data_IF_999904136951
#
_entry.id   IF_999904136951
#
_cell.length_a   1.000
_cell.length_b   1.000
_cell.length_c   1.000
_cell.angle_alpha   90.00
_cell.angle_beta   90.00
_cell.angle_gamma   90.00
#
_symmetry.space_group_name_H-M   'P 1'
#
loop_
_entity.id
_entity.type
_entity.pdbx_description
1 polymer ?
#
# COMPACT_ATOMS: atom_id res chain seq x y z
N UNK A 1 18.98 14.87 -68.47
CA UNK A 1 19.45 14.89 -66.69
C UNK A 1 17.72 14.29 -65.95
N UNK A 2 17.96 12.94 -66.01
CA UNK A 2 16.60 12.07 -65.17
C UNK A 2 16.50 12.55 -63.84
N UNK A 3 15.49 12.00 -62.55
CA UNK A 3 14.13 11.89 -62.57
C UNK A 3 13.55 12.68 -61.57
N UNK A 4 11.92 11.85 -61.46
CA UNK A 4 10.63 11.16 -61.54
C UNK A 4 10.94 10.15 -61.02
N UNK A 5 9.77 9.82 -60.33
CA UNK A 5 8.86 8.78 -59.01
C UNK A 5 9.28 7.26 -58.72
N UNK A 6 9.10 6.45 -58.34
CA UNK A 6 8.49 6.11 -57.13
C UNK A 6 8.37 5.45 -56.09
N UNK A 7 7.57 4.80 -55.72
CA UNK A 7 7.03 3.90 -54.21
C UNK A 7 7.39 2.63 -54.03
N UNK A 8 7.54 2.14 -53.04
CA UNK A 8 7.57 0.25 -52.66
C UNK A 8 8.23 -0.70 -52.63
N UNK A 9 8.25 -1.34 -51.17
CA UNK A 9 9.33 -2.93 -50.87
C UNK A 9 8.93 -3.88 -51.91
N UNK A 10 9.40 -5.14 -51.89
CA UNK A 10 9.92 -6.19 -50.68
C UNK A 10 11.07 -7.09 -50.56
N UNK A 11 11.46 -7.85 -49.35
CA UNK A 11 12.07 -9.39 -50.04
C UNK A 11 13.51 -9.57 -49.93
N UNK A 12 14.06 -10.75 -49.02
CA UNK A 12 15.40 -11.03 -49.24
C UNK A 12 15.53 -12.33 -49.80
N UNK A 13 16.83 -12.91 -50.14
CA UNK A 13 17.07 -14.36 -48.72
C UNK A 13 18.66 -14.60 -49.04
N UNK A 14 18.90 -15.41 -47.64
CA UNK A 14 19.97 -16.50 -47.08
C UNK A 14 21.32 -16.71 -47.82
N UNK A 15 22.47 -17.19 -46.86
CA UNK A 15 22.84 -18.59 -47.23
C UNK A 15 23.80 -18.72 -45.65
N UNK A 16 24.50 -19.96 -45.44
CA UNK A 16 24.69 -20.68 -44.61
C UNK A 16 26.47 -20.53 -44.05
N UNK A 17 26.27 -21.15 -42.71
CA UNK A 17 26.96 -21.57 -41.86
C UNK A 17 28.88 -22.29 -42.18
N UNK A 18 29.57 -23.01 -41.70
CA UNK A 18 29.34 -24.12 -40.63
C UNK A 18 30.79 -23.99 -39.23
N UNK A 19 30.31 -25.09 -39.15
CA UNK A 19 31.00 -25.18 -37.24
C UNK A 19 32.09 -25.89 -37.43
N UNK A 20 33.16 -25.29 -36.45
CA UNK A 20 34.34 -26.47 -35.83
C UNK A 20 34.70 -26.41 -34.36
N UNK A 21 35.10 -27.82 -33.73
CA UNK A 21 35.57 -27.22 -32.04
C UNK A 21 36.37 -28.11 -31.87
N UNK A 22 37.27 -27.80 -31.15
CA UNK A 22 38.26 -28.61 -30.69
C UNK A 22 38.66 -28.58 -29.11
N UNK A 23 38.35 -29.42 -28.24
CA UNK A 23 39.57 -29.58 -26.88
C UNK A 23 40.03 -30.90 -26.15
N UNK A 24 40.98 -30.64 -25.85
CA UNK A 24 40.96 -31.57 -24.60
C UNK A 24 41.85 -31.03 -23.59
N UNK A 25 42.36 -31.70 -22.62
CA UNK A 25 42.96 -31.89 -21.70
C UNK A 25 43.64 -31.21 -20.78
N UNK A 26 43.61 -30.51 -19.61
CA UNK A 26 44.62 -31.02 -18.34
C UNK A 26 45.65 -30.76 -18.48
N UNK A 27 46.33 -29.62 -17.86
CA UNK A 27 47.77 -30.21 -16.72
C UNK A 27 47.93 -29.34 -15.57
N UNK A 28 48.22 -29.85 -14.88
CA UNK A 28 48.74 -29.01 -13.32
C UNK A 28 49.90 -28.90 -13.32
N UNK A 29 50.11 -27.51 -13.03
CA UNK A 29 51.40 -27.09 -12.30
C UNK A 29 51.24 -26.03 -11.44
N UNK A 30 52.10 -26.27 -10.33
CA UNK A 30 52.10 -25.45 -8.91
C UNK A 30 53.56 -24.71 -9.30
N UNK A 31 53.67 -23.41 -9.46
CA UNK A 31 54.89 -22.80 -8.83
C UNK A 31 54.97 -21.14 -8.36
N UNK A 32 55.66 -20.56 -7.81
CA UNK A 32 56.02 -19.25 -7.25
C UNK A 32 56.85 -18.64 -7.59
N UNK A 33 55.88 -17.19 -7.93
CA UNK A 33 56.77 -15.93 -7.56
C UNK A 33 57.84 -15.90 -7.74
N UNK A 34 58.72 -14.67 -8.29
CA UNK A 34 59.85 -13.57 -8.26
C UNK A 34 59.94 -12.57 -9.89
N UNK A 35 60.12 -11.44 -9.94
CA UNK A 35 59.76 -10.16 -9.19
C UNK A 35 61.46 -9.37 -9.65
N UNK A 36 60.86 -7.78 -10.47
CA UNK A 36 61.89 -6.20 -10.32
C UNK A 36 61.02 -5.88 -11.43
N UNK A 37 60.82 -4.43 -11.09
CA UNK A 37 61.84 -3.30 -10.33
C UNK A 37 61.36 -2.11 -10.20
N UNK A 38 60.93 -1.72 -9.04
CA UNK A 38 60.73 0.06 -8.52
C UNK A 38 62.23 0.49 -8.71
N UNK A 39 61.98 1.73 -8.98
CA UNK A 39 62.08 2.79 -7.90
C UNK A 39 60.88 4.58 -8.74
N UNK A 40 60.21 4.96 -7.79
CA UNK A 40 61.49 5.72 -6.79
C UNK A 40 60.79 6.01 -5.52
N UNK A 41 61.30 6.20 -4.17
CA UNK A 41 60.76 6.72 -2.64
C UNK A 41 61.30 7.46 -1.84
N UNK A 42 60.48 8.43 -1.28
CA UNK A 42 61.11 8.53 0.47
C UNK A 42 59.95 8.86 0.99
N UNK A 43 59.97 8.49 2.39
CA UNK A 43 60.24 7.51 3.31
C UNK A 43 59.24 7.57 4.40
N UNK A 44 59.91 6.77 5.87
CA UNK A 44 60.85 6.36 6.54
C UNK A 44 60.37 4.76 7.45
N UNK A 45 61.04 4.79 8.27
CA UNK A 45 61.21 3.56 9.35
C UNK A 45 59.73 3.79 10.70
N UNK A 46 59.46 2.80 11.00
CA UNK A 46 59.78 1.55 11.52
C UNK A 46 60.56 1.48 13.07
N UNK A 47 60.73 0.48 14.10
CA UNK A 47 60.43 -1.36 13.73
C UNK A 47 59.57 -1.76 15.03
N UNK A 48 58.83 -2.56 14.69
CA UNK A 48 59.15 -4.09 15.01
C UNK A 48 60.00 -4.73 16.08
N UNK A 49 58.65 -5.72 16.78
CA UNK A 49 59.05 -6.87 17.38
C UNK A 49 58.16 -8.01 17.68
N UNK A 50 57.79 -8.59 17.76
CA UNK A 50 57.09 -10.62 18.20
C UNK A 50 57.70 -11.47 18.76
N UNK A 51 56.85 -12.37 19.45
CA UNK A 51 56.87 -13.63 20.36
C UNK A 51 55.75 -14.08 20.71
N UNK A 52 55.99 -15.54 20.54
CA UNK A 52 54.70 -16.82 21.02
C UNK A 52 54.69 -16.57 22.30
N UNK A 53 53.39 -17.65 22.90
CA UNK A 53 52.81 -17.73 23.73
C UNK A 53 53.23 -18.68 24.98
N UNK A 54 52.92 -18.52 26.00
CA UNK A 54 52.79 -19.44 27.30
C UNK A 54 51.86 -19.45 28.13
N UNK A 55 51.61 -20.26 28.86
CA UNK A 55 49.86 -20.47 29.63
C UNK A 55 50.13 -20.44 31.16
N UNK A 56 49.19 -19.35 32.41
CA UNK A 56 49.35 -19.97 33.56
C UNK A 56 48.06 -19.48 33.98
N UNK A 57 47.36 -20.17 34.98
CA UNK A 57 46.10 -19.69 35.58
C UNK A 57 46.23 -18.88 36.45
N UNK A 58 44.77 -17.93 36.31
CA UNK A 58 44.00 -18.16 37.67
C UNK A 58 43.04 -16.75 38.21
N UNK A 59 41.67 -17.15 38.68
CA UNK A 59 41.29 -16.19 39.75
C UNK A 59 40.85 -14.88 39.58
N UNK A 60 39.37 -14.99 38.97
CA UNK A 60 38.37 -13.71 40.22
C UNK A 60 37.96 -12.37 40.00
N UNK A 61 36.94 -12.46 39.65
CA UNK A 61 36.25 -11.11 40.00
C UNK A 61 36.48 -9.89 39.81
N UNK A 62 34.53 -9.55 38.90
CA UNK A 62 33.55 -8.07 39.34
C UNK A 62 34.49 -6.97 38.30
N UNK A 63 33.32 -6.20 37.85
CA UNK A 63 32.98 -5.08 36.64
C UNK A 63 33.31 -3.80 37.11
N UNK A 64 33.53 -2.73 36.47
CA UNK A 64 33.09 -2.60 35.28
C UNK A 64 33.91 -2.00 34.24
N UNK A 65 33.23 -1.48 32.94
CA UNK A 65 33.70 -0.78 31.86
C UNK A 65 35.04 -0.47 31.19
N UNK A 66 35.29 -1.34 29.91
CA UNK A 66 35.54 -0.67 29.19
C UNK A 66 35.63 -1.72 27.15
N UNK A 67 35.37 -0.90 25.82
CA UNK A 67 35.21 -2.08 25.13
C UNK A 67 36.31 -1.22 24.51
N UNK A 68 37.06 -1.62 23.25
CA UNK A 68 36.49 -2.54 22.35
C UNK A 68 37.68 -3.71 22.12
N UNK A 69 36.95 -5.04 21.37
CA UNK A 69 37.52 -5.52 20.23
C UNK A 69 36.52 -6.63 19.42
N UNK A 70 36.37 -6.97 18.52
CA UNK A 70 35.85 -7.67 17.78
C UNK A 70 36.71 -9.40 17.71
N UNK A 71 36.38 -10.13 17.38
CA UNK A 71 34.84 -10.79 16.87
C UNK A 71 34.27 -12.40 17.41
N UNK A 72 33.31 -12.17 17.13
CA UNK A 72 32.54 -13.52 16.80
C UNK A 72 31.37 -13.65 15.88
N UNK A 73 31.03 -14.33 14.99
CA UNK A 73 29.63 -14.20 14.24
C UNK A 73 29.60 -15.97 14.54
N UNK A 74 28.55 -15.87 15.77
CA UNK A 74 27.66 -16.81 16.08
C UNK A 74 26.19 -16.72 15.68
N UNK A 75 25.15 -18.05 15.12
CA UNK A 75 23.95 -17.14 14.91
C UNK A 75 22.93 -17.49 15.78
N UNK A 76 23.16 -16.14 16.58
CA UNK A 76 22.63 -15.91 17.71
C UNK A 76 20.78 -15.27 17.21
N UNK A 77 20.14 -15.52 17.41
CA UNK A 77 18.41 -15.91 16.93
C UNK A 77 18.10 -14.39 18.04
N UNK A 78 18.21 -13.12 17.13
CA UNK A 78 17.52 -12.06 18.09
C UNK A 78 15.59 -12.41 18.19
N UNK A 79 15.62 -12.54 19.50
CA UNK A 79 14.40 -12.28 19.79
C UNK A 79 13.75 -11.35 19.62
N UNK A 80 13.38 -10.44 18.67
CA UNK A 80 13.03 -9.18 18.43
C UNK A 80 11.63 -9.19 18.87
N UNK A 81 11.23 -9.34 20.20
CA UNK A 81 9.72 -9.11 20.33
C UNK A 81 9.53 -7.24 20.13
N UNK A 82 8.23 -7.79 19.89
CA UNK A 82 7.52 -6.80 18.89
C UNK A 82 7.15 -5.38 19.83
N UNK A 83 7.68 -4.34 20.52
CA UNK A 83 8.62 -3.61 21.36
C UNK A 83 7.67 -2.61 21.24
N UNK A 84 6.39 -2.57 21.66
CA UNK A 84 4.97 -1.77 22.24
C UNK A 84 5.08 -1.11 23.37
N UNK A 85 5.89 0.25 23.22
CA UNK A 85 5.31 1.09 24.52
C UNK A 85 3.98 1.68 24.46
N UNK A 86 3.13 1.70 25.18
CA UNK A 86 1.79 1.79 25.29
C UNK A 86 1.37 2.92 24.04
N UNK A 87 0.37 3.25 23.10
CA UNK A 87 0.32 3.96 22.33
C UNK A 87 -0.81 4.86 23.02
N UNK A 88 -1.03 4.61 24.12
CA UNK A 88 -2.28 4.93 24.92
C UNK A 88 -2.39 6.40 25.22
N UNK A 89 -1.93 7.13 24.80
CA UNK A 89 -1.69 8.84 24.95
C UNK A 89 -1.21 10.25 23.53
N UNK A 90 -1.77 9.64 22.60
CA UNK A 90 -1.88 10.83 21.51
C UNK A 90 -2.94 11.47 21.44
N UNK A 91 -4.31 10.69 21.37
CA UNK A 91 -5.48 10.95 20.81
C UNK A 91 -5.86 12.55 20.92
N UNK A 92 -5.61 12.98 22.17
CA UNK A 92 -6.32 14.20 21.81
C UNK A 92 -4.86 15.60 22.08
N UNK A 93 -3.75 14.55 22.01
CA UNK A 93 -2.46 16.02 21.89
C UNK A 93 -1.95 15.83 20.51
N UNK A 94 -2.65 16.64 19.92
CA UNK A 94 -2.64 17.04 17.54
C UNK A 94 -1.85 18.12 18.52
N UNK A 95 -0.64 18.48 18.63
CA UNK A 95 0.00 19.43 19.30
C UNK A 95 1.12 19.73 17.86
N UNK A 96 0.73 20.14 16.92
CA UNK A 96 1.98 20.46 15.87
C UNK A 96 2.39 20.10 14.54
N UNK A 97 1.09 19.04 14.44
CA UNK A 97 1.60 18.17 13.03
C UNK A 97 0.92 18.98 12.24
N UNK A 98 1.36 20.15 11.41
CA UNK A 98 0.82 21.16 10.57
C UNK A 98 0.37 20.58 9.22
N UNK A 99 1.78 19.73 8.80
CA UNK A 99 1.49 19.25 7.87
C UNK A 99 0.13 18.40 7.48
N UNK A 100 -0.25 17.96 8.34
CA UNK A 100 -1.43 16.87 8.32
C UNK A 100 -2.56 16.87 8.98
N UNK A 101 -3.04 18.74 9.40
CA UNK A 101 -4.36 19.23 9.63
C UNK A 101 -5.14 19.24 8.49
N UNK A 102 -5.44 19.06 7.36
CA UNK A 102 -5.96 18.47 6.39
C UNK A 102 -5.67 17.21 6.07
N UNK A 103 -5.65 16.30 6.83
CA UNK A 103 -5.89 14.90 6.96
C UNK A 103 -6.16 14.13 8.52
N UNK A 104 -6.84 14.82 9.27
CA UNK A 104 -6.69 14.21 10.67
C UNK A 104 -8.18 13.20 10.53
N UNK A 105 -8.80 13.12 10.09
CA UNK A 105 -9.22 11.46 9.36
C UNK A 105 -8.39 10.75 9.30
N UNK A 106 -7.67 10.82 8.72
CA UNK A 106 -5.98 9.63 8.30
C UNK A 106 -5.79 9.16 9.97
N UNK A 107 -4.93 10.22 10.43
CA UNK A 107 -4.77 10.28 11.88
C UNK A 107 -5.72 9.38 12.82
N UNK A 108 -7.38 9.80 12.67
CA UNK A 108 -8.36 8.53 13.36
C UNK A 108 -7.84 6.92 12.84
N UNK A 109 -8.07 7.01 11.63
CA UNK A 109 -8.08 5.91 10.97
C UNK A 109 -6.72 5.16 11.35
N UNK A 110 -5.58 5.56 10.98
CA UNK A 110 -4.20 5.04 11.21
C UNK A 110 -4.00 4.49 12.86
N UNK A 111 -4.54 5.45 13.61
CA UNK A 111 -4.32 5.27 15.16
C UNK A 111 -5.10 3.99 15.31
N UNK A 112 -6.41 4.42 14.88
CA UNK A 112 -7.41 3.15 15.56
C UNK A 112 -7.39 1.61 15.10
N UNK A 113 -7.11 1.78 13.91
CA UNK A 113 -6.77 0.32 13.08
C UNK A 113 -5.05 -0.52 13.71
N UNK A 114 -3.84 0.77 13.92
CA UNK A 114 -3.45 0.09 14.36
C UNK A 114 -3.52 -0.25 16.09
N UNK A 115 -4.28 0.26 16.80
CA UNK A 115 -4.57 0.00 18.03
C UNK A 115 -5.89 -1.93 17.94
N UNK A 116 -6.02 -1.25 16.61
CA UNK A 116 -7.27 -2.48 16.40
C UNK A 116 -6.22 -4.26 16.31
N UNK A 117 -5.30 -3.86 15.51
CA UNK A 117 -4.09 -4.75 14.72
C UNK A 117 -3.47 -5.49 16.07
N UNK A 118 -3.01 -4.82 17.58
CA UNK A 118 -2.41 -4.93 18.36
C UNK A 118 -3.62 -5.78 19.68
N UNK A 119 -5.13 -5.54 18.79
CA UNK A 119 -6.54 -6.00 20.08
C UNK A 119 -6.16 -5.06 21.23
N UNK A 120 -5.83 -3.72 21.30
CA UNK A 120 -5.50 -3.00 22.35
C UNK A 120 -6.81 -2.11 22.40
N UNK A 121 -7.62 -1.83 23.57
CA UNK A 121 -8.93 -2.05 23.97
C UNK A 121 -9.07 -0.71 23.99
N UNK A 122 -10.27 0.45 23.26
CA UNK A 122 -10.31 1.44 23.11
C UNK A 122 -11.26 1.95 24.41
N UNK A 123 -11.21 2.82 24.83
CA UNK A 123 -12.21 3.39 26.23
C UNK A 123 -13.73 3.97 25.13
N UNK A 124 -14.66 3.44 25.67
CA UNK A 124 -16.07 4.23 24.71
C UNK A 124 -16.60 5.84 25.35
N UNK A 125 -15.28 6.54 25.99
CA UNK A 125 -15.44 7.99 25.92
C UNK A 125 -14.65 8.17 24.77
N UNK A 126 -13.52 7.84 24.37
CA UNK A 126 -12.30 8.22 23.19
C UNK A 126 -13.17 7.86 22.12
N UNK A 127 -13.97 6.88 21.78
CA UNK A 127 -14.42 6.78 20.84
C UNK A 127 -15.72 7.53 20.39
N UNK A 128 -16.50 7.75 21.37
CA UNK A 128 -17.27 8.67 21.49
C UNK A 128 -16.88 10.55 21.27
N UNK A 129 -15.66 10.63 21.45
CA UNK A 129 -14.85 11.51 20.82
C UNK A 129 -14.16 11.57 19.65
N UNK A 130 -14.14 10.66 19.11
CA UNK A 130 -13.84 10.47 18.07
C UNK A 130 -14.88 10.35 17.21
N UNK A 131 -16.04 10.42 17.10
CA UNK A 131 -17.49 10.29 16.30
C UNK A 131 -17.57 11.49 16.29
N UNK A 132 -18.05 12.28 17.39
CA UNK A 132 -18.12 13.66 17.44
C UNK A 132 -17.06 14.53 16.77
N UNK A 133 -15.75 14.24 16.71
CA UNK A 133 -14.84 14.65 15.95
C UNK A 133 -14.62 14.16 14.23
N UNK A 134 -15.20 13.47 14.04
CA UNK A 134 -15.29 12.89 12.61
C UNK A 134 -16.92 13.39 12.08
N UNK A 135 -17.67 13.45 12.70
CA UNK A 135 -19.38 14.84 12.86
C UNK A 135 -18.71 15.97 12.01
N UNK A 136 -17.85 16.62 13.15
CA UNK A 136 -17.49 17.57 12.45
C UNK A 136 -16.90 17.99 11.27
N UNK A 137 -15.68 16.97 10.98
CA UNK A 137 -15.50 16.95 9.50
C UNK A 137 -16.83 16.38 8.37
N UNK A 138 -17.68 16.60 8.94
CA UNK A 138 -18.33 16.17 7.43
C UNK A 138 -18.96 17.23 6.64
N UNK A 139 -18.50 17.28 5.75
CA UNK A 139 -19.46 18.34 4.74
C UNK A 139 -20.98 18.27 4.35
N UNK A 140 -21.55 19.88 5.27
CA UNK A 140 -23.40 19.47 4.69
C UNK A 140 -23.30 19.17 3.58
N UNK A 141 -22.53 19.06 2.43
CA UNK A 141 -22.91 18.64 0.69
C UNK A 141 -22.22 17.21 1.01
N UNK A 142 -22.03 16.80 1.87
CA UNK A 142 -21.95 15.43 1.82
C UNK A 142 -19.95 14.69 2.04
N UNK A 143 -19.85 13.77 2.17
CA UNK A 143 -18.56 13.62 2.00
C UNK A 143 -17.93 13.93 3.37
N UNK A 144 -16.07 13.52 4.22
CA UNK A 144 -15.79 14.21 4.89
C UNK A 144 -14.80 14.76 4.35
N UNK A 145 -14.43 16.18 4.78
CA UNK A 145 -12.92 16.91 4.83
C UNK A 145 -11.93 16.65 5.71
N UNK A 146 -10.74 16.88 5.51
CA UNK A 146 -9.40 17.06 5.52
C UNK A 146 -9.02 16.90 7.47
N UNK A 147 -10.67 18.18 7.75
CA UNK A 147 -10.66 18.93 9.18
C UNK A 147 -11.92 19.43 9.51
N UNK A 148 -12.64 20.00 10.47
CA UNK A 148 -13.80 20.69 10.87
C UNK A 148 -13.44 22.54 9.61
N UNK A 149 -14.61 22.14 8.91
CA UNK A 149 -14.90 23.39 8.40
C UNK A 149 -14.08 23.61 6.70
N UNK A 150 -13.28 22.14 6.54
CA UNK A 150 -12.55 22.28 5.51
C UNK A 150 -13.68 21.77 4.30
N UNK A 151 -13.17 21.94 2.88
CA UNK A 151 -13.67 21.03 2.07
C UNK A 151 -14.10 19.35 2.15
N UNK A 152 -14.90 18.83 1.57
CA UNK A 152 -15.23 17.29 1.41
C UNK A 152 -13.94 16.62 0.77
N UNK A 153 -13.58 15.48 0.66
CA UNK A 153 -12.73 14.91 -0.24
C UNK A 153 -12.53 13.43 0.20
N UNK A 154 -11.95 12.37 -1.13
CA UNK A 154 -12.74 11.54 -1.01
C UNK A 154 -11.33 10.60 0.14
N UNK A 155 -10.66 11.27 -0.41
CA UNK A 155 -9.34 10.39 0.95
C UNK A 155 -9.60 10.48 2.54
N UNK A 156 -9.84 11.75 2.81
CA UNK A 156 -10.74 11.72 4.63
C UNK A 156 -11.71 11.05 4.35
N UNK A 157 -12.67 11.11 3.69
CA UNK A 157 -14.00 10.32 3.10
C UNK A 157 -14.04 8.88 3.35
N UNK A 158 -12.73 8.18 3.10
CA UNK A 158 -12.65 6.83 3.45
C UNK A 158 -11.98 6.98 4.69
N UNK A 159 -11.19 7.15 4.71
CA UNK A 159 -10.72 6.99 6.41
C UNK A 159 -11.72 7.21 7.50
N UNK A 160 -11.86 8.19 7.36
CA UNK A 160 -13.37 9.02 8.57
C UNK A 160 -14.84 7.52 8.70
N UNK A 161 -15.12 6.82 7.20
CA UNK A 161 -15.57 6.03 7.09
C UNK A 161 -15.16 4.15 7.65
N UNK A 162 -14.09 4.09 7.14
CA UNK A 162 -13.25 3.00 8.21
C UNK A 162 -12.85 3.41 9.94
N UNK A 163 -12.91 4.38 10.17
CA UNK A 163 -12.10 4.33 11.21
C UNK A 163 -13.59 4.46 12.33
N UNK A 164 -15.11 5.07 11.39
CA UNK A 164 -16.23 4.69 12.50
C UNK A 164 -16.73 3.47 12.31
N UNK A 165 -16.16 2.56 11.00
CA UNK A 165 -16.23 1.24 10.61
C UNK A 165 -15.78 0.33 12.01
N UNK A 166 -14.41 0.80 12.31
CA UNK A 166 -13.55 0.02 13.79
C UNK A 166 -14.40 0.39 14.93
N UNK A 167 -14.70 1.75 15.10
CA UNK A 167 -15.59 1.45 16.29
C UNK A 167 -17.27 1.18 16.17
N UNK A 168 -17.17 0.95 15.46
CA UNK A 168 -18.39 -0.22 14.89
C UNK A 168 -19.47 -0.20 15.78
N UNK A 169 -20.05 0.99 16.59
CA UNK A 169 -21.49 0.97 17.14
C UNK A 169 -22.34 2.22 16.62
N UNK A 170 -23.51 1.73 17.38
CA UNK A 170 -24.61 2.35 16.33
C UNK A 170 -24.50 4.21 16.31
N UNK A 171 -23.98 4.42 17.45
CA UNK A 171 -23.12 6.27 17.30
C UNK A 171 -22.46 6.25 16.36
N UNK A 172 -21.23 5.29 15.89
CA UNK A 172 -20.51 5.46 14.91
C UNK A 172 -21.08 5.66 13.48
N UNK A 173 -22.43 4.78 13.27
CA UNK A 173 -22.70 4.67 12.28
C UNK A 173 -23.93 5.73 11.65
N UNK A 174 -24.57 6.25 12.71
CA UNK A 174 -25.24 7.14 12.35
C UNK A 174 -24.30 8.62 11.95
N UNK A 175 -22.88 8.94 12.53
CA UNK A 175 -22.85 9.58 12.19
C UNK A 175 -22.47 10.00 10.53
N UNK A 176 -22.77 8.97 9.64
CA UNK A 176 -22.35 8.63 8.45
C UNK A 176 -23.80 9.13 7.40
N UNK A 177 -24.10 10.38 6.95
CA UNK A 177 -25.04 10.84 6.27
C UNK A 177 -25.39 10.30 4.80
N UNK A 178 -25.66 9.01 4.71
CA UNK A 178 -26.12 8.23 3.43
C UNK A 178 -26.23 8.90 2.59
N UNK A 179 -27.60 9.68 2.39
CA UNK A 179 -28.01 10.55 1.19
C UNK A 179 -26.58 11.23 0.86
N UNK A 180 -26.37 12.79 2.01
CA UNK A 180 -25.41 13.38 1.25
C UNK A 180 -24.12 12.63 0.69
N UNK A 181 -23.58 11.72 1.23
CA UNK A 181 -22.66 10.51 0.68
C UNK A 181 -22.77 10.17 -0.64
N UNK A 182 -23.94 10.11 -1.03
CA UNK A 182 -23.99 9.57 -2.09
C UNK A 182 -24.12 10.50 -3.60
N UNK A 183 -25.02 11.90 -3.16
CA UNK A 183 -25.01 13.31 -3.26
C UNK A 183 -23.55 13.85 -3.83
N UNK A 184 -22.40 13.68 -2.83
CA UNK A 184 -21.18 13.85 -2.58
C UNK A 184 -20.36 12.68 -3.98
N UNK A 185 -21.01 11.65 -4.09
CA UNK A 185 -20.01 10.70 -4.55
C UNK A 185 -20.43 11.00 -6.53
N UNK A 186 -21.72 11.19 -6.79
CA UNK A 186 -22.21 11.37 -7.85
C UNK A 186 -21.71 12.86 -8.04
N UNK A 187 -21.06 13.79 -7.18
CA UNK A 187 -20.82 15.66 -7.65
C UNK A 187 -19.09 15.24 -8.18
N UNK A 188 -18.49 14.05 -7.93
CA UNK A 188 -17.20 13.43 -8.11
C UNK A 188 -17.06 12.76 -9.26
N UNK A 189 -18.16 12.06 -9.79
CA UNK A 189 -18.31 11.37 -11.29
C UNK A 189 -17.91 11.69 -12.06
N UNK A 190 -16.81 11.46 -13.41
CA UNK A 190 -16.54 11.90 -14.50
C UNK A 190 -17.05 10.81 -15.69
N UNK A 191 -17.34 11.76 -16.72
CA UNK A 191 -17.77 11.22 -17.97
C UNK A 191 -17.09 10.05 -18.23
N UNK A 192 -15.86 9.67 -18.10
CA UNK A 192 -15.06 8.92 -18.68
C UNK A 192 -15.13 7.44 -17.59
N UNK A 193 -15.50 7.69 -16.86
CA UNK A 193 -15.74 6.60 -15.24
C UNK A 193 -15.00 6.62 -14.78
N UNK A 194 -13.95 7.59 -14.53
CA UNK A 194 -13.39 8.06 -13.12
C UNK A 194 -13.88 8.90 -12.48
N UNK A 195 -13.28 9.34 -11.29
CA UNK A 195 -13.71 10.24 -10.16
C UNK A 195 -12.69 11.82 -10.09
N UNK A 196 -12.74 12.86 -9.56
CA UNK A 196 -12.09 13.57 -8.69
C UNK A 196 -11.62 13.52 -7.25
N UNK A 197 -10.51 13.88 -6.92
CA UNK A 197 -10.57 13.63 -5.41
C UNK A 197 -11.67 14.31 -4.68
N UNK A 198 -11.80 15.75 -4.91
CA UNK A 198 -12.25 16.58 -4.36
C UNK A 198 -13.16 17.52 -5.41
N UNK A 199 -13.71 18.32 -5.36
CA UNK A 199 -15.20 19.38 -6.37
C UNK A 199 -13.23 20.43 -6.65
N UNK A 200 -13.20 20.28 -8.05
CA UNK A 200 -12.02 20.72 -9.02
C UNK A 200 -10.91 20.27 -8.05
N UNK A 201 -10.55 18.91 -8.04
CA UNK A 201 -9.44 18.18 -7.50
C UNK A 201 -9.04 17.38 -8.44
N UNK A 202 -7.67 16.40 -7.99
CA UNK A 202 -7.06 15.67 -8.73
C UNK A 202 -8.26 14.52 -9.59
N UNK A 203 -7.68 13.91 -10.79
CA UNK A 203 -8.23 12.73 -10.59
C UNK A 203 -6.80 11.39 -11.08
N UNK A 204 -6.68 10.68 -9.94
CA UNK A 204 -6.41 9.45 -10.10
C UNK A 204 -6.93 8.05 -9.30
N UNK A 205 -6.48 6.62 -9.49
CA UNK A 205 -7.56 5.32 -9.18
C UNK A 205 -7.42 5.39 -7.77
N UNK A 206 -6.59 6.21 -6.91
CA UNK A 206 -7.05 6.59 -5.34
C UNK A 206 -8.82 7.00 -5.40
N UNK A 207 -9.29 7.53 -6.21
CA UNK A 207 -10.78 8.19 -6.01
C UNK A 207 -11.78 7.17 -6.11
N UNK A 208 -11.34 5.99 -7.40
CA UNK A 208 -12.02 4.53 -7.38
C UNK A 208 -12.26 4.08 -6.64
N UNK A 209 -10.97 3.56 -5.58
CA UNK A 209 -10.91 2.84 -4.48
C UNK A 209 -11.52 3.65 -3.06
N UNK A 210 -11.44 4.94 -3.42
CA UNK A 210 -12.09 5.79 -1.67
C UNK A 210 -14.02 5.46 -1.89
N UNK A 211 -14.08 6.16 -3.24
CA UNK A 211 -15.57 5.90 -3.60
C UNK A 211 -16.40 4.45 -3.55
N UNK A 212 -15.73 3.49 -3.96
CA UNK A 212 -16.12 2.13 -4.13
C UNK A 212 -15.96 1.38 -3.01
N UNK A 213 -14.94 1.98 -1.99
CA UNK A 213 -14.89 1.27 -0.90
C UNK A 213 -16.06 2.30 0.12
N UNK A 214 -16.09 3.11 0.50
CA UNK A 214 -17.43 3.89 1.16
C UNK A 214 -19.02 3.62 0.83
N UNK A 215 -19.15 2.81 -0.82
CA UNK A 215 -19.99 3.02 -1.40
C UNK A 215 -21.21 1.48 -0.93
N UNK A 216 -19.95 0.28 -0.90
CA UNK A 216 -19.89 -0.89 -0.50
C UNK A 216 -20.13 -0.95 0.70
N UNK A 217 -19.27 -0.34 1.75
CA UNK A 217 -19.64 -0.11 2.95
C UNK A 217 -20.56 -0.09 3.88
N UNK A 218 -21.44 1.00 3.31
CA UNK A 218 -21.92 2.08 3.44
C UNK A 218 -23.59 1.78 2.92
N UNK A 219 -23.49 0.66 2.12
CA UNK A 219 -24.60 0.60 1.37
C UNK A 219 -25.23 1.39 0.35
N UNK A 220 -24.65 2.04 -0.13
CA UNK A 220 -24.80 3.71 -1.04
C UNK A 220 -24.45 3.33 -2.34
N UNK A 221 -23.66 1.95 -3.17
CA UNK A 221 -23.96 1.42 -4.42
C UNK A 221 -24.56 1.48 -5.03
N UNK A 222 -24.72 2.27 -6.28
CA UNK A 222 -26.19 1.93 -7.25
C UNK A 222 -25.28 1.42 -8.69
N UNK A 223 -25.64 0.97 -10.06
CA UNK A 223 -24.99 0.76 -10.89
C UNK A 223 -24.87 2.01 -11.94
N UNK A 224 -25.25 2.91 -12.03
CA UNK A 224 -24.71 4.05 -12.87
C UNK A 224 -23.56 4.82 -12.02
N UNK A 225 -23.90 4.75 -10.89
CA UNK A 225 -22.45 5.51 -9.86
C UNK A 225 -21.00 4.78 -10.10
N UNK A 226 -21.35 3.90 -11.12
CA UNK A 226 -19.81 2.76 -10.93
C UNK A 226 -19.98 2.43 -12.79
N UNK A 227 -20.85 3.26 -13.22
CA UNK A 227 -20.58 3.67 -15.02
C UNK A 227 -19.41 3.93 -16.04
N UNK A 228 -18.78 2.36 -16.41
CA UNK A 228 -17.10 2.88 -17.08
C UNK A 228 -15.99 3.27 -16.32
N UNK A 229 -16.20 3.38 -14.53
CA UNK A 229 -15.32 2.91 -13.69
C UNK A 229 -14.04 1.95 -13.95
N UNK A 230 -15.18 0.73 -14.16
CA UNK A 230 -14.29 -0.47 -14.45
C UNK A 230 -13.27 -0.19 -15.55
N UNK A 231 -13.77 0.38 -17.00
CA UNK A 231 -13.11 0.29 -18.36
C UNK A 231 -11.70 1.21 -17.57
N UNK A 232 -12.16 2.43 -17.02
CA UNK A 232 -10.84 3.17 -16.66
C UNK A 232 -9.94 2.95 -15.79
N UNK A 233 -10.18 1.88 -14.79
CA UNK A 233 -9.46 1.09 -14.37
C UNK A 233 -8.56 0.48 -14.95
N UNK A 234 -8.97 -0.36 -15.65
CA UNK A 234 -8.36 -1.21 -16.54
C UNK A 234 -7.51 -0.24 -17.51
N UNK A 235 -7.54 0.71 -17.77
CA UNK A 235 -6.54 1.47 -18.91
C UNK A 235 -5.77 2.00 -18.14
N UNK A 236 -5.27 1.95 -16.90
CA UNK A 236 -4.61 2.39 -15.70
C UNK A 236 -3.40 1.05 -15.70
N UNK A 237 -3.79 -0.06 -15.89
CA UNK A 237 -2.68 -1.28 -15.83
C UNK A 237 -1.99 -0.89 -17.04
N UNK A 238 -0.69 -1.18 -17.29
CA UNK A 238 0.50 -0.79 -18.04
C UNK A 238 1.35 -2.10 -18.33
N UNK A 239 2.58 -1.72 -19.34
CA UNK A 239 3.00 -3.02 -19.90
C UNK A 239 4.17 -3.35 -18.94
N UNK A 240 4.57 -2.99 -17.67
CA UNK A 240 4.64 -3.73 -16.71
C UNK A 240 3.97 -4.67 -15.95
N UNK A 241 2.71 -4.82 -15.76
CA UNK A 241 1.46 -5.61 -15.32
C UNK A 241 0.94 -5.07 -14.10
N UNK A 242 1.87 -3.96 -13.17
CA UNK A 242 0.56 -3.14 -12.05
C UNK A 242 -0.38 -1.77 -12.63
N UNK A 243 -0.58 -1.47 -11.74
CA UNK A 243 -1.54 -0.05 -12.15
C UNK A 243 -0.93 1.09 -12.29
N UNK A 244 -1.17 2.17 -12.46
CA UNK A 244 -0.67 3.53 -12.52
C UNK A 244 -1.84 4.10 -11.72
N UNK A 245 -1.33 5.70 -11.77
CA UNK A 245 -2.45 6.19 -10.94
C UNK A 245 -3.57 7.12 -11.99
N UNK A 246 -2.73 7.14 -13.27
CA UNK A 246 -3.41 7.62 -14.39
C UNK A 246 -3.02 6.73 -15.40
N UNK A 247 -4.69 6.77 -16.83
CA UNK A 247 -3.65 6.08 -17.76
C UNK A 247 -2.65 6.27 -18.61
N UNK A 248 -1.66 5.21 -18.74
CA UNK A 248 -0.01 5.37 -19.10
C UNK A 248 1.10 6.15 -18.48
N UNK A 249 0.95 5.82 -16.66
CA UNK A 249 2.01 6.15 -16.29
C UNK A 249 2.92 4.62 -15.61
N UNK A 250 3.81 5.10 -14.90
CA UNK A 250 4.58 3.97 -14.01
C UNK A 250 3.61 3.60 -13.21
N UNK A 251 3.72 2.10 -13.29
CA UNK A 251 2.74 1.10 -12.05
C UNK A 251 3.46 1.57 -10.90
N UNK A 252 2.56 1.65 -9.84
CA UNK A 252 2.79 1.33 -8.22
C UNK A 252 2.04 0.95 -7.10
N UNK A 253 2.42 0.53 -5.98
CA UNK A 253 1.80 -0.60 -5.36
C UNK A 253 0.82 0.11 -4.84
N UNK A 254 0.62 1.31 -4.26
CA UNK A 254 -0.82 2.15 -3.72
C UNK A 254 -1.75 1.65 -5.07
N UNK A 255 -1.30 2.59 -5.89
CA UNK A 255 -2.41 2.34 -7.19
C UNK A 255 -2.62 1.22 -7.58
N UNK A 256 -1.99 0.04 -7.92
CA UNK A 256 -1.98 -1.12 -8.29
C UNK A 256 -3.27 -1.55 -6.99
N UNK A 257 -2.73 -1.41 -5.87
CA UNK A 257 -4.05 -1.61 -4.27
C UNK A 257 -5.03 -1.26 -4.99
N UNK A 258 -5.39 0.39 -5.07
CA UNK A 258 -6.58 0.88 -5.11
C UNK A 258 -7.82 0.46 -6.34
N UNK A 259 -6.50 0.45 -7.61
CA UNK A 259 -7.31 -0.28 -8.98
C UNK A 259 -7.91 -1.69 -8.60
N UNK A 260 -7.32 -2.48 -8.02
CA UNK A 260 -7.06 -4.27 -7.89
C UNK A 260 -8.17 -4.19 -6.99
N UNK A 261 -8.42 -3.31 -5.74
CA UNK A 261 -9.10 -3.85 -4.46
C UNK A 261 -10.86 -2.85 -4.98
N UNK A 262 -10.71 -1.75 -5.72
CA UNK A 262 -11.98 -1.39 -6.16
C UNK A 262 -12.56 -1.95 -7.13
N UNK A 263 -11.77 -3.38 -8.40
CA UNK A 263 -12.44 -3.83 -9.44
C UNK A 263 -13.07 -5.05 -8.46
N UNK A 264 -12.32 -5.65 -7.33
CA UNK A 264 -12.62 -6.63 -6.63
C UNK A 264 -13.56 -6.30 -5.84
N UNK A 265 -14.25 -5.47 -5.41
CA UNK A 265 -15.26 -4.19 -4.88
C UNK A 265 -16.61 -4.45 -6.10
N UNK A 266 -16.09 -4.43 -7.48
CA UNK A 266 -17.24 -4.49 -8.11
C UNK A 266 -17.05 -5.59 -8.83
N UNK A 267 -16.59 -6.49 -8.64
CA UNK A 267 -17.14 -8.07 -8.85
C UNK A 267 -16.19 -8.12 -10.44
N UNK A 268 -15.01 -7.53 -10.74
CA UNK A 268 -14.49 -7.12 -12.04
C UNK A 268 -12.91 -7.38 -11.82
N UNK A 269 -12.45 -8.00 -11.24
CA UNK A 269 -10.98 -8.18 -11.18
C UNK A 269 -10.67 -9.38 -11.87
N UNK A 270 -11.38 -10.22 -12.16
CA UNK A 270 -11.00 -10.68 -13.39
C UNK A 270 -10.99 -10.33 -14.76
N UNK A 271 -11.38 -9.04 -15.06
CA UNK A 271 -10.91 -8.24 -15.91
C UNK A 271 -9.36 -7.78 -16.84
N UNK A 272 -8.69 -8.00 -15.45
CA UNK A 272 -7.16 -7.38 -15.04
C UNK A 272 -6.09 -8.55 -16.20
N UNK A 273 -5.38 -8.28 -16.36
CA UNK A 273 -4.16 -9.26 -16.75
C UNK A 273 -3.49 -9.92 -15.01
N UNK A 274 -3.82 -10.52 -14.69
CA UNK A 274 -4.37 -11.35 -13.68
C UNK A 274 -2.42 -11.88 -13.32
N UNK A 275 -2.41 -12.04 -14.23
CA UNK A 275 -0.55 -12.97 -14.87
C UNK A 275 0.35 -12.30 -14.88
N UNK A 276 0.07 -10.66 -15.50
CA UNK A 276 0.99 -9.45 -15.69
C UNK A 276 1.12 -9.34 -14.40
N UNK A 277 -0.15 -8.86 -13.58
CA UNK A 277 0.08 -8.22 -12.39
C UNK A 277 0.72 -9.59 -10.92
N UNK A 278 0.44 -10.75 -11.31
CA UNK A 278 1.35 -11.82 -10.17
C UNK A 278 2.46 -11.36 -10.35
N UNK A 279 2.72 -11.44 -11.73
CA UNK A 279 4.50 -11.07 -11.78
C UNK A 279 4.93 -9.85 -11.45
N UNK A 280 4.33 -9.13 -11.42
CA UNK A 280 4.59 -7.19 -11.27
C UNK A 280 4.78 -7.36 -10.02
N UNK A 281 3.86 -7.72 -9.27
CA UNK A 281 4.02 -7.92 -7.40
C UNK A 281 4.86 -8.42 -6.88
N UNK A 282 5.11 -9.30 -7.28
CA UNK A 282 5.71 -10.43 -6.54
C UNK A 282 7.34 -9.96 -6.82
N UNK A 283 7.21 -9.59 -8.02
CA UNK A 283 8.67 -8.67 -8.79
C UNK A 283 9.23 -7.43 -7.61
N UNK A 284 8.29 -6.84 -6.89
CA UNK A 284 8.33 -6.09 -5.51
C UNK A 284 8.74 -6.19 -4.09
N UNK A 285 9.16 -7.51 -3.79
CA UNK A 285 9.48 -8.05 -2.96
C UNK A 285 11.45 -7.60 -3.29
N UNK A 286 11.79 -7.18 -1.75
CA UNK A 286 13.24 -7.48 -2.25
C UNK A 286 14.38 -8.25 -1.87
N UNK A 287 15.02 -8.79 -2.76
CA UNK A 287 15.55 -10.20 -2.85
C UNK A 287 16.35 -10.36 -1.65
N UNK A 288 16.41 -8.93 -0.87
CA UNK A 288 17.63 -8.87 0.17
C UNK A 288 17.26 -8.48 1.45
N UNK A 289 16.46 -7.47 1.17
CA UNK A 289 15.77 -6.35 2.12
C UNK A 289 14.33 -7.03 2.78
N UNK A 290 13.94 -8.10 2.36
CA UNK A 290 12.68 -9.13 2.29
C UNK A 290 11.65 -8.21 2.73
N UNK A 291 11.49 -6.56 2.68
CA UNK A 291 10.38 -6.11 2.76
C UNK A 291 10.20 -5.53 0.95
N UNK A 292 9.15 -4.53 0.76
CA UNK A 292 8.81 -4.09 -0.99
C UNK A 292 9.27 -2.74 -1.26
N UNK A 293 9.12 -2.32 -2.31
CA UNK A 293 9.93 -1.64 -2.80
C UNK A 293 8.40 -0.91 -3.36
N UNK A 294 8.00 0.08 -3.72
CA UNK A 294 6.44 0.54 -4.62
C UNK A 294 6.36 0.62 -5.68
N UNK A 295 7.52 1.03 -6.42
CA UNK A 295 7.94 0.99 -8.12
C UNK A 295 9.49 -0.04 -8.29
N UNK A 296 9.52 -0.57 -9.42
CA UNK A 296 10.41 -1.16 -10.06
C UNK A 296 11.79 0.00 -10.00
N UNK A 297 12.98 -0.72 -9.47
CA UNK A 297 14.23 0.32 -9.27
C UNK A 297 14.00 1.04 -8.05
N UNK A 298 13.09 0.97 -7.06
CA UNK A 298 12.99 2.01 -6.26
C UNK A 298 13.21 1.29 -5.01
N UNK A 299 13.90 2.32 -3.92
CA UNK A 299 13.77 1.54 -2.55
C UNK A 299 13.00 0.46 -1.90
N UNK A 300 13.34 -0.34 -1.09
CA UNK A 300 12.86 -0.53 0.08
C UNK A 300 12.00 0.55 0.73
N UNK A 301 10.51 0.15 1.37
CA UNK A 301 9.73 0.42 2.37
C UNK A 301 8.59 0.30 2.83
N UNK A 302 8.69 0.32 3.85
CA UNK A 302 7.41 -0.66 4.84
C UNK A 302 5.94 -0.13 4.60
N UNK A 303 5.62 0.67 4.27
CA UNK A 303 4.27 1.53 3.81
C UNK A 303 3.83 -0.18 2.87
N UNK A 304 4.48 -0.26 1.64
CA UNK A 304 4.62 -1.50 0.95
C UNK A 304 4.46 -2.93 1.60
N UNK A 305 4.83 -2.87 2.64
CA UNK A 305 4.46 -4.29 3.42
C UNK A 305 2.77 -4.33 3.77
N UNK A 306 2.08 -3.69 3.13
CA UNK A 306 0.44 -3.77 2.86
C UNK A 306 0.00 -3.34 1.22
N UNK A 307 0.79 -2.17 0.49
CA UNK A 307 0.21 -1.81 -0.37
C UNK A 307 0.83 -2.92 -1.83
N UNK A 308 1.50 -3.36 -1.18
CA UNK A 308 2.01 -5.01 -2.38
C UNK A 308 1.53 -5.96 -1.50
N UNK A 309 2.20 -6.22 -0.49
CA UNK A 309 1.68 -7.70 -0.40
C UNK A 309 0.04 -8.19 -0.02
N UNK A 310 -0.69 -6.95 0.84
CA UNK A 310 -2.24 -6.89 0.65
C UNK A 310 -2.93 -7.11 -1.47
N UNK A 311 -2.25 -7.03 -2.26
CA UNK A 311 -2.48 -7.87 -3.59
C UNK A 311 -2.52 -9.11 -3.15
N UNK A 312 -1.35 -9.77 -3.07
CA UNK A 312 -1.76 -11.16 -3.03
C UNK A 312 -2.72 -12.19 -2.29
N UNK A 313 -3.75 -11.78 -1.31
CA UNK A 313 -5.08 -12.09 -1.19
C UNK A 313 -6.12 -12.20 -2.05
N UNK A 314 -5.60 -10.79 -2.56
CA UNK A 314 -6.67 -10.51 -3.60
C UNK A 314 -6.62 -11.23 -4.95
N UNK A 315 -5.39 -11.15 -5.13
CA UNK A 315 -4.92 -12.21 -6.37
C UNK A 315 -5.20 -13.38 -6.38
N UNK A 316 -5.30 -14.12 -4.99
CA UNK A 316 -5.45 -15.46 -5.10
C UNK A 316 -6.67 -15.88 -5.07
N UNK A 317 -7.65 -14.93 -3.99
CA UNK A 317 -8.91 -14.60 -4.80
C UNK A 317 -9.39 -14.87 -6.04
N UNK A 318 -9.30 -14.29 -6.79
CA UNK A 318 -9.41 -13.35 -8.23
C UNK A 318 -8.93 -14.67 -9.07
N UNK A 319 -7.90 -15.79 -9.10
CA UNK A 319 -7.23 -16.68 -9.47
C UNK A 319 -8.05 -18.05 -8.86
N UNK A 320 -8.21 -17.84 -7.81
CA UNK A 320 -9.22 -19.09 -7.05
C UNK A 320 -10.56 -19.08 -7.61
N UNK A 321 -11.22 -17.72 -7.98
CA UNK A 321 -12.62 -17.78 -8.83
C UNK A 321 -12.64 -18.32 -10.14
N UNK A 322 -11.03 -18.13 -10.86
CA UNK A 322 -11.40 -18.65 -12.47
C UNK A 322 -10.79 -19.85 -12.61
N UNK A 323 -10.50 -20.55 -11.77
CA UNK A 323 -10.22 -22.02 -10.93
C UNK A 323 -9.05 -22.55 -11.39
N UNK A 324 -8.42 -21.83 -11.29
CA UNK A 324 -6.30 -22.25 -10.76
C UNK A 324 -6.10 -23.12 -9.55
N UNK A 325 -6.18 -24.45 -10.25
CA UNK A 325 -5.58 -25.70 -9.33
C UNK A 325 -3.89 -25.51 -8.89
N UNK A 326 -3.26 -24.81 -9.07
CA UNK A 326 -1.83 -24.85 -8.34
C UNK A 326 -1.75 -23.90 -7.47
N UNK A 327 -3.02 -23.18 -6.98
CA UNK A 327 -2.85 -22.04 -5.60
C UNK A 327 -2.66 -23.26 -4.27
N UNK A 328 -1.77 -22.49 -3.67
CA UNK A 328 -1.47 -22.80 -2.52
C UNK A 328 -2.61 -22.75 -1.26
N UNK A 329 -2.51 -23.83 -0.48
CA UNK A 329 -3.39 -23.70 0.10
C UNK A 329 -3.56 -23.12 1.53
N UNK A 330 -2.27 -22.80 1.99
CA UNK A 330 -1.58 -22.65 3.24
C UNK A 330 -0.35 -21.30 3.08
N UNK A 331 -0.26 -20.69 2.43
CA UNK A 331 0.82 -19.70 1.60
C UNK A 331 0.32 -18.74 0.87
N UNK A 332 0.38 -17.60 1.10
CA UNK A 332 0.67 -16.19 -0.26
C UNK A 332 1.91 -16.21 -0.99
N UNK A 333 1.62 -15.77 -2.10
CA UNK A 333 2.37 -15.77 -3.16
C UNK A 333 3.68 -15.02 -2.98
N UNK A 334 4.59 -14.76 -2.17
CA UNK A 334 4.79 -14.34 -1.37
C UNK A 334 6.33 -14.58 -0.62
N UNK A 335 7.19 -14.28 -0.19
CA UNK A 335 7.83 -14.45 1.12
C UNK A 335 7.42 -13.79 2.45
N UNK A 336 6.40 -14.52 3.06
CA UNK A 336 5.45 -13.67 4.29
C UNK A 336 6.80 -14.20 5.48
N UNK A 337 7.76 -15.08 5.41
CA UNK A 337 8.77 -14.95 6.58
C UNK A 337 10.00 -13.90 6.24
N UNK A 338 10.09 -13.56 5.10
CA UNK A 338 10.95 -12.37 4.98
C UNK A 338 10.43 -11.09 5.22
N UNK A 339 9.10 -10.90 4.70
CA UNK A 339 8.19 -9.87 4.89
C UNK A 339 8.21 -9.43 6.62
N UNK A 340 8.11 -10.57 7.02
CA UNK A 340 8.15 -10.52 8.95
C UNK A 340 9.54 -10.20 9.41
N UNK A 341 10.69 -10.55 8.77
CA UNK A 341 11.93 -10.21 9.52
C UNK A 341 12.03 -9.07 8.97
N UNK A 342 11.66 -7.78 7.84
CA UNK A 342 12.31 -6.78 7.35
C UNK A 342 11.11 -6.10 8.69
N UNK A 343 9.70 -6.47 8.20
CA UNK A 343 8.92 -5.22 9.42
C UNK A 343 9.59 -5.22 10.88
N UNK A 344 10.11 -6.46 11.55
CA UNK A 344 10.43 -6.89 13.20
C UNK A 344 11.53 -6.02 13.14
N UNK A 345 12.74 -6.34 12.54
CA UNK A 345 13.71 -5.86 12.69
C UNK A 345 14.36 -4.82 11.90
N UNK A 346 13.81 -4.38 10.66
CA UNK A 346 14.26 -2.98 10.69
C UNK A 346 12.75 -1.86 10.60
N UNK A 347 11.64 -2.35 10.58
CA UNK A 347 10.47 -1.19 10.71
C UNK A 347 10.10 -0.50 12.04
N UNK A 348 10.90 -1.36 12.93
CA UNK A 348 10.35 -0.78 14.47
C UNK A 348 11.47 0.59 14.89
N UNK A 349 10.65 1.66 15.37
CA UNK A 349 11.36 2.84 16.29
C UNK A 349 11.45 2.13 17.97
N UNK A 350 12.70 1.67 18.58
CA UNK A 350 12.95 1.01 20.05
C UNK A 350 11.52 2.28 21.00
N UNK A 351 10.55 3.22 20.71
CA UNK A 351 10.42 4.62 21.37
C UNK A 351 9.22 4.05 21.31
N UNK A 352 8.83 2.69 20.45
CA UNK A 352 7.17 2.62 19.96
C UNK A 352 6.54 3.40 18.38
N UNK A 353 6.09 2.72 18.02
CA UNK A 353 5.34 2.75 16.35
C UNK A 353 6.60 2.57 15.25
N UNK A 354 5.92 2.52 14.43
CA UNK A 354 7.03 2.09 13.07
C UNK A 354 7.15 3.02 11.95
N UNK A 355 8.00 2.88 10.94
CA UNK A 355 9.02 3.70 10.48
C UNK A 355 9.08 3.17 8.37
N UNK A 356 9.13 4.02 7.93
CA UNK A 356 9.62 3.47 6.38
C UNK A 356 10.42 2.26 6.32
N UNK A 357 11.86 2.60 6.26
CA UNK A 357 13.14 2.40 7.20
C UNK A 357 14.36 2.79 7.83
N UNK A 358 15.00 1.98 8.36
CA UNK A 358 16.52 2.18 9.54
C UNK A 358 17.02 3.54 9.07
N UNK A 359 17.14 4.58 10.00
CA UNK A 359 17.74 5.49 9.69
C UNK A 359 16.57 6.76 9.09
N UNK A 360 15.10 6.26 9.68
CA UNK A 360 13.79 7.48 9.50
C UNK A 360 13.03 7.25 10.49
N UNK A 361 12.64 8.61 10.52
CA UNK A 361 11.66 8.96 11.29
C UNK A 361 10.27 7.64 11.55
N UNK A 362 9.87 7.50 13.17
CA UNK A 362 8.20 7.40 12.92
C UNK A 362 7.28 7.85 12.76
N UNK A 363 6.37 7.31 12.07
CA UNK A 363 4.74 8.11 12.43
C UNK A 363 3.89 7.45 12.02
N UNK A 364 2.58 7.60 12.30
CA UNK A 364 1.06 7.04 12.36
C UNK A 364 1.00 5.99 11.09
N UNK A 365 1.10 6.83 9.84
CA UNK A 365 1.19 6.10 8.38
C UNK A 365 1.81 4.92 8.36
N UNK A 366 3.13 4.84 8.43
CA UNK A 366 3.86 3.58 8.83
C UNK A 366 3.86 2.32 9.89
N UNK A 367 2.92 3.19 11.19
CA UNK A 367 2.46 2.20 12.03
C UNK A 367 1.34 1.65 11.68
N UNK A 368 0.87 2.21 10.90
CA UNK A 368 -0.86 1.55 10.45
C UNK A 368 -0.44 0.44 9.15
N UNK A 369 0.27 0.66 8.45
CA UNK A 369 0.57 -0.01 7.33
C UNK A 369 1.67 -0.72 7.52
N UNK A 370 3.05 -0.85 8.57
CA UNK A 370 3.52 -2.13 8.60
C UNK A 370 2.81 -2.90 9.59
N UNK A 371 2.59 -2.49 10.52
CA UNK A 371 1.38 -3.33 10.96
C UNK A 371 0.03 -4.52 10.31
N UNK A 372 -0.77 -3.33 9.32
CA UNK A 372 -1.26 -3.99 8.46
C UNK A 372 -0.88 -5.17 7.43
N UNK A 373 0.55 -5.11 7.12
CA UNK A 373 1.37 -5.50 6.47
C UNK A 373 1.51 -7.11 7.05
N UNK A 374 2.61 -6.79 7.97
CA UNK A 374 2.57 -7.88 9.87
C UNK A 374 1.25 -8.77 9.60
N UNK A 375 -0.03 -8.40 9.65
CA UNK A 375 -0.85 -9.58 9.69
C UNK A 375 -1.22 -10.05 8.54
N UNK A 376 -0.95 -9.14 6.73
CA UNK A 376 -1.28 -9.86 5.91
C UNK A 376 -0.03 -11.40 5.66
N UNK A 377 1.13 -10.85 6.58
CA UNK A 377 2.16 -11.82 6.12
C UNK A 377 1.80 -12.83 7.01
N UNK A 378 1.26 -12.53 8.12
CA UNK A 378 0.96 -13.50 9.36
C UNK A 378 -0.01 -14.91 9.06
N UNK A 379 -1.44 -13.96 8.43
CA UNK A 379 -3.00 -15.20 7.90
C UNK A 379 -2.83 -15.55 6.68
N UNK A 380 -3.01 -16.08 6.34
CA UNK A 380 -3.28 -16.81 5.12
C UNK A 380 -4.85 -17.50 5.59
N UNK A 381 -5.94 -16.93 4.56
CA UNK A 381 -7.06 -17.83 4.56
C UNK A 381 -8.07 -17.79 3.26
N UNK A 382 -8.54 -18.73 2.66
CA UNK A 382 -9.04 -18.95 1.86
C UNK A 382 -10.03 -20.32 1.74
N UNK A 383 -11.27 -19.55 1.74
CA UNK A 383 -12.79 -20.76 1.74
C UNK A 383 -12.97 -21.51 3.38
N UNK A 384 -12.14 -22.77 3.54
CA UNK A 384 -12.39 -23.47 4.59
C UNK A 384 -11.00 -23.66 5.25
N UNK A 385 -9.75 -23.23 4.25
CA UNK A 385 -8.20 -23.28 4.41
C UNK A 385 -7.71 -21.86 5.08
N UNK A 386 -7.24 -21.97 6.62
CA UNK A 386 -6.96 -21.32 7.08
C UNK A 386 -5.17 -21.85 7.85
N UNK A 387 -4.24 -20.71 7.42
CA UNK A 387 -3.28 -21.45 8.18
C UNK A 387 -2.36 -20.56 8.42
N UNK A 388 -1.69 -19.94 9.78
CA UNK A 388 -0.78 -19.22 10.24
C UNK A 388 0.66 -19.36 10.77
N UNK A 389 1.57 -18.42 10.24
CA UNK A 389 3.15 -18.22 10.15
C UNK A 389 3.44 -17.09 11.17
N UNK A 390 3.76 -17.03 12.41
CA UNK A 390 3.98 -15.77 13.42
C UNK A 390 5.54 -16.02 13.63
N UNK A 391 6.61 -15.20 13.26
CA UNK A 391 7.55 -15.09 13.19
C UNK A 391 7.68 -14.46 14.55
N UNK A 392 9.27 -15.50 14.98
CA UNK A 392 9.21 -14.72 16.62
C UNK A 392 8.57 -15.60 17.74
N UNK A 393 8.03 -14.69 18.56
CA UNK A 393 7.27 -15.19 19.84
C UNK A 393 5.37 -15.18 19.34
N UNK A 394 5.36 -16.02 20.17
CA UNK A 394 3.26 -15.49 19.69
C UNK A 394 2.58 -14.48 19.76
N UNK A 395 3.76 -13.53 21.30
CA UNK A 395 3.11 -12.25 21.13
C UNK A 395 3.48 -10.96 20.10
N UNK A 396 4.14 -11.79 18.73
CA UNK A 396 4.25 -10.79 17.84
C UNK A 396 2.99 -11.38 17.02
N UNK A 397 1.94 -12.41 17.19
CA UNK A 397 0.74 -12.06 16.49
C UNK A 397 -0.21 -10.99 16.53
N UNK A 398 -0.54 -10.48 15.09
CA UNK A 398 -1.16 -9.50 15.41
C UNK A 398 -3.08 -9.82 14.75
N UNK A 399 -4.53 -9.00 14.94
CA UNK A 399 -5.62 -9.65 14.54
C UNK A 399 -5.22 -9.64 13.03
N UNK A 400 -6.04 -10.54 12.40
CA UNK A 400 -6.15 -10.56 10.85
C UNK A 400 -6.82 -9.22 10.16
N UNK A 401 -6.34 -8.61 8.88
CA UNK A 401 -6.94 -7.31 8.53
C UNK A 401 -7.44 -7.94 7.41
N UNK A 402 -8.62 -7.43 6.99
CA UNK A 402 -9.50 -7.79 5.65
C UNK A 402 -8.96 -6.93 3.97
N UNK A 403 -8.32 -7.61 3.35
CA UNK A 403 -7.21 -7.22 2.46
C UNK A 403 -7.89 -6.46 1.43
N UNK A 404 -9.54 -5.98 1.36
CA UNK A 404 -10.18 -5.08 0.61
C UNK A 404 -10.31 -3.34 1.18
N UNK A 405 -10.29 -3.65 2.04
CA UNK A 405 -11.17 -2.00 3.39
C UNK A 405 -9.64 -2.36 4.09
N UNK A 406 -9.02 -2.31 4.71
CA UNK A 406 -7.55 -2.86 5.83
C UNK A 406 -8.42 -2.46 7.06
N UNK A 407 -9.44 -3.14 7.40
CA UNK A 407 -10.04 -3.02 9.26
C UNK A 407 -10.38 -4.40 9.73
N UNK A 408 -10.55 -4.74 10.63
CA UNK A 408 -10.72 -6.26 10.90
C UNK A 408 -11.62 -7.23 10.23
N UNK A 409 -11.64 -8.15 9.61
CA UNK A 409 -12.86 -8.33 8.75
C UNK A 409 -14.53 -8.51 9.54
N UNK A 410 -14.37 -8.60 10.98
CA UNK A 410 -15.45 -8.89 12.09
C UNK A 410 -16.27 -7.10 11.50
N UNK A 411 -15.64 -6.05 11.84
CA UNK A 411 -15.91 -5.08 11.15
C UNK A 411 -16.52 -4.60 10.52
N UNK A 412 -15.89 -5.22 8.87
CA UNK A 412 -16.06 -5.62 7.70
C UNK A 412 -17.88 -6.28 7.36
N UNK A 413 -17.77 -7.08 8.04
CA UNK A 413 -18.96 -8.07 8.30
C UNK A 413 -20.12 -7.31 9.31
N UNK A 414 -19.90 -6.72 10.55
CA UNK A 414 -20.89 -5.79 11.24
C UNK A 414 -21.25 -4.36 10.58
N UNK A 415 -20.32 -3.67 10.00
CA UNK A 415 -20.59 -2.63 9.04
C UNK A 415 -21.57 -3.12 8.26
N UNK A 416 -21.23 -4.10 7.33
CA UNK A 416 -22.25 -4.57 5.87
C UNK A 416 -23.33 -4.75 6.31
N UNK A 417 -23.61 -6.06 7.41
CA UNK A 417 -25.01 -6.25 8.29
C UNK A 417 -25.82 -5.13 8.86
N UNK A 418 -25.02 -3.96 9.36
CA UNK A 418 -25.98 -3.07 9.32
C UNK A 418 -26.09 -2.18 8.65
N UNK A 419 -25.46 -1.93 7.68
CA UNK A 419 -25.78 -0.74 6.34
C UNK A 419 -26.92 -1.80 5.18
N UNK A 420 -27.09 -2.80 5.26
CA UNK A 420 -27.64 -3.45 4.85
C UNK A 420 -29.17 -3.39 5.16
N UNK A 421 -29.16 -2.91 6.16
CA UNK A 421 -30.49 -3.10 7.01
C UNK A 421 -31.74 -1.72 6.29
N UNK A 422 -30.46 -0.87 6.04
CA UNK A 422 -31.12 0.66 5.02
C UNK A 422 -30.98 0.38 4.10
N UNK A 423 -32.61 1.12 3.27
CA UNK A 423 -32.35 1.08 2.15
C UNK A 423 -31.43 2.10 1.18
N UNK A 424 -30.86 1.72 -0.25
CA UNK A 424 -30.01 2.44 -0.92
C UNK A 424 -31.08 3.87 -0.76
N UNK A 425 -29.92 5.13 -0.81
CA UNK A 425 -30.64 6.55 -1.32
C UNK A 425 -31.08 6.47 -2.43
N UNK A 426 -32.47 7.33 -2.43
CA UNK A 426 -33.24 7.62 -4.21
C UNK A 426 -32.82 8.00 -5.05
N UNK A 427 -31.40 7.66 -5.71
CA UNK A 427 -30.58 8.51 -6.77
C UNK A 427 -31.65 8.96 -7.72
N UNK A 428 -33.00 8.72 -8.13
CA UNK A 428 -33.77 9.50 -8.64
C UNK A 428 -33.64 11.04 -9.03
N UNK A 429 -33.21 11.57 -7.59
CA UNK A 429 -33.30 12.90 -7.48
C UNK A 429 -32.05 13.46 -8.67
N UNK A 430 -31.24 12.67 -9.12
CA UNK A 430 -30.27 13.34 -9.86
C UNK A 430 -29.44 13.23 -11.22
N UNK A 431 -30.78 12.40 -12.31
CA UNK A 431 -30.64 12.79 -13.64
C UNK A 431 -31.18 14.56 -14.17
N UNK A 432 -29.80 15.12 -13.40
CA UNK A 432 -30.08 17.02 -14.13
C UNK A 432 -28.77 16.65 -14.99
N UNK A 433 -28.85 17.81 -15.76
CA UNK A 433 -27.66 18.08 -17.15
C UNK A 433 -26.24 18.34 -16.34
N UNK A 434 -25.25 18.06 -16.85
CA UNK A 434 -23.79 18.45 -16.38
C UNK A 434 -24.01 19.97 -16.72
N UNK A 435 -23.26 20.56 -15.35
CA UNK A 435 -23.13 22.14 -15.09
C UNK A 435 -22.55 23.05 -15.82
N UNK A 436 -22.22 22.86 -17.29
CA UNK A 436 -21.51 23.66 -18.30
C UNK A 436 -22.95 23.92 -19.83
N UNK A 437 -24.03 24.39 -19.13
CA UNK A 437 -24.53 24.96 -20.01
C UNK A 437 -25.16 25.97 -19.15
N UNK A 438 -24.54 26.78 -20.27
CA UNK A 438 -24.16 28.46 -20.31
C UNK A 438 -25.86 28.58 -20.30
N UNK A 439 -25.97 29.96 -19.95
CA UNK A 439 -27.65 30.47 -19.98
C UNK A 439 -27.02 31.55 -21.41
N UNK A 440 -28.09 31.08 -22.63
CA UNK A 440 -28.40 31.23 -23.37
C UNK A 440 -29.01 32.79 -23.39
N UNK A 441 -28.67 33.90 -23.87
CA UNK A 441 -29.06 35.21 -23.44
C UNK A 441 -30.21 35.22 -24.20
N UNK A 442 -31.51 36.17 -23.46
CA UNK A 442 -32.87 36.36 -24.19
C UNK A 442 -32.34 37.37 -25.64
N UNK A 443 -32.67 36.79 -26.14
CA UNK A 443 -33.07 37.38 -27.70
C UNK A 443 -34.05 38.55 -27.59
N UNK A 444 -33.13 39.98 -27.85
CA UNK A 444 -34.12 40.66 -28.03
C UNK A 444 -34.84 41.61 -28.77
N UNK A 445 -35.97 41.99 -28.41
CA UNK A 445 -37.36 42.05 -28.68
C UNK A 445 -37.06 43.38 -29.42
N UNK A 446 -36.64 43.40 -30.28
CA UNK A 446 -36.99 44.45 -31.97
C UNK A 446 -38.14 44.96 -32.29
N UNK A 447 -38.06 46.41 -31.51
CA UNK A 447 -39.24 47.30 -31.70
C UNK A 447 -39.57 47.80 -32.95
N UNK A 448 -40.83 47.41 -33.58
CA UNK A 448 -40.94 48.48 -34.98
C UNK A 448 -41.61 49.48 -35.03
N UNK A 449 -41.18 50.32 -35.86
CA UNK A 449 -41.91 51.81 -35.20
C UNK A 449 -43.40 52.40 -35.45
N UNK A 450 -43.99 53.39 -35.04
CA UNK A 450 -45.49 53.57 -34.77
C UNK A 450 -45.87 53.86 -36.13
N UNK A 451 -47.39 53.80 -36.00
CA UNK A 451 -48.45 54.22 -36.94
C UNK A 451 -50.02 54.40 -35.77
#
# INVERSE_FOLDING_TARGET
RPSIHSFTSPICPSIHSPVQSVHPSIHQSNLSIHSFTNPICPSIHSPIQSVHPFIHQSNLSIHPFTNPICPSIHPSIYQSNLSIHPLTNPILSFIHQSCLDASRPWLCFWILHSLELLEESIPSAITSEVCQFLDLCQSPTGGFAGGPGQHAHLAPTYAAVNALCIIGTEEAYNVINREKLLDFLWSLKQPNGSFVMHIGGEVDVRSAYCAASVASLTNIMTPALFEDTTNWILSCQNWEGGLSGVPGLEAHGGYTFCGTAALVILGKEHMLDLKALLRWVISRQMRFEGGFQGRCNKLVDGCYSFWQAGLLPLLHRALFNDGESELSRQRWMFDQLALQEYILLCCQNPTGGLLDKPGKSRDFYHTCYCLSGLSIAQHFGNVEHYHEVILGTEENRLAPTHPVYNICPDKVAKAVQHFRQLSVPDASRQAGPPADAEPSEPASAAAGPQS
#
